data_IF_855465419782
#
_entry.id   IF_855465419782
#
_cell.length_a   1.000
_cell.length_b   1.000
_cell.length_c   1.000
_cell.angle_alpha   90.00
_cell.angle_beta   90.00
_cell.angle_gamma   90.00
#
_symmetry.space_group_name_H-M   'P 1'
#
loop_
_entity.id
_entity.type
_entity.pdbx_description
1 polymer ?
#
# COMPACT_ATOMS: atom_id res chain seq x y z
N UNK A 1 -3.62 0.41 -31.57
CA UNK A 1 -3.60 -0.42 -30.75
C UNK A 1 -4.39 -0.62 -29.47
N UNK A 2 -4.50 0.54 -28.60
CA UNK A 2 -5.07 0.80 -27.12
C UNK A 2 -6.89 0.44 -27.42
N UNK A 3 -7.14 1.00 -28.82
CA UNK A 3 -8.86 0.83 -28.24
C UNK A 3 -9.21 -0.29 -29.07
N UNK A 4 -8.48 -1.19 -29.91
CA UNK A 4 -9.00 -1.95 -30.55
C UNK A 4 -8.76 -3.24 -28.79
N UNK A 5 -7.53 -3.24 -28.67
CA UNK A 5 -7.36 -4.16 -26.69
C UNK A 5 -8.89 -3.60 -25.92
N UNK A 6 -8.95 -2.42 -25.90
CA UNK A 6 -10.76 -2.22 -24.93
C UNK A 6 -11.46 -2.72 -25.78
N UNK A 7 -11.71 -2.35 -27.21
CA UNK A 7 -13.31 -3.32 -27.74
C UNK A 7 -13.07 -4.69 -27.37
N UNK A 8 -11.98 -5.40 -27.39
CA UNK A 8 -11.61 -6.89 -27.56
C UNK A 8 -12.15 -7.59 -26.19
N UNK A 9 -11.10 -6.58 -25.02
CA UNK A 9 -11.73 -7.16 -23.70
C UNK A 9 -12.84 -6.56 -23.84
N UNK A 10 -14.08 -5.88 -23.21
CA UNK A 10 -14.79 -5.46 -23.39
C UNK A 10 -15.98 -6.39 -24.25
N UNK A 11 -16.06 -6.69 -25.30
CA UNK A 11 -16.43 -7.45 -26.64
C UNK A 11 -17.53 -6.52 -26.98
N UNK A 12 -17.61 -5.42 -27.45
CA UNK A 12 -18.63 -4.41 -27.69
C UNK A 12 -18.11 -4.35 -29.41
N UNK A 13 -19.19 -4.11 -29.96
CA UNK A 13 -19.04 -3.24 -31.53
C UNK A 13 -18.47 -2.17 -31.48
N UNK A 14 -17.71 -1.46 -32.44
CA UNK A 14 -17.74 -0.14 -32.66
C UNK A 14 -17.51 0.49 -33.80
N UNK A 15 -18.66 1.42 -34.02
CA UNK A 15 -18.49 2.09 -35.41
C UNK A 15 -18.57 3.69 -35.48
N UNK A 16 -17.30 4.19 -36.25
CA UNK A 16 -17.07 5.49 -36.38
C UNK A 16 -17.44 6.22 -37.16
N UNK A 17 -17.72 7.73 -36.79
CA UNK A 17 -18.56 8.77 -37.66
C UNK A 17 -17.07 9.17 -38.98
N UNK A 18 -17.65 9.49 -40.23
CA UNK A 18 -17.26 10.11 -40.96
C UNK A 18 -16.71 11.05 -40.20
N UNK A 19 -14.62 11.23 -40.57
CA UNK A 19 -14.28 12.25 -40.24
C UNK A 19 -14.36 13.50 -40.45
N UNK A 20 -14.65 14.93 -39.63
CA UNK A 20 -15.13 16.00 -40.14
C UNK A 20 -16.68 16.12 -39.77
N UNK A 21 -17.52 14.77 -39.76
CA UNK A 21 -19.00 15.13 -39.51
C UNK A 21 -19.78 15.06 -38.25
N UNK A 22 -19.16 15.93 -37.57
CA UNK A 22 -19.76 15.94 -35.81
C UNK A 22 -20.74 15.99 -35.49
N UNK A 23 -21.87 16.06 -36.73
CA UNK A 23 -23.20 16.14 -36.28
C UNK A 23 -24.08 14.17 -36.50
N UNK A 24 -22.64 13.68 -36.56
CA UNK A 24 -23.31 11.88 -36.51
C UNK A 24 -23.06 11.53 -35.01
N UNK A 25 -22.01 12.65 -34.19
CA UNK A 25 -22.43 12.29 -32.48
C UNK A 25 -23.34 11.94 -31.56
N UNK A 26 -24.68 12.81 -32.41
CA UNK A 26 -25.55 12.95 -31.65
C UNK A 26 -25.52 13.73 -30.48
N UNK A 27 -26.20 13.68 -29.56
CA UNK A 27 -26.36 14.58 -28.26
C UNK A 27 -25.30 14.42 -27.16
N UNK A 28 -24.23 14.00 -27.57
CA UNK A 28 -23.02 13.71 -26.54
C UNK A 28 -22.73 15.08 -26.21
N UNK A 29 -22.37 15.97 -27.68
CA UNK A 29 -21.54 17.41 -27.05
C UNK A 29 -22.51 18.36 -26.05
N UNK A 30 -24.03 18.43 -26.54
CA UNK A 30 -24.87 18.73 -26.16
C UNK A 30 -24.74 18.33 -24.54
N UNK A 31 -25.15 16.86 -24.17
CA UNK A 31 -25.56 16.76 -22.86
C UNK A 31 -24.23 16.94 -21.83
N UNK A 32 -22.69 16.79 -22.84
CA UNK A 32 -21.71 17.30 -21.59
C UNK A 32 -21.15 19.06 -21.53
N UNK A 33 -22.37 19.98 -22.64
CA UNK A 33 -22.58 20.78 -22.23
C UNK A 33 -23.91 20.93 -21.06
N UNK A 34 -24.74 20.46 -21.22
CA UNK A 34 -25.51 20.48 -20.15
C UNK A 34 -24.79 20.46 -18.38
N UNK A 35 -24.38 19.01 -18.63
CA UNK A 35 -23.55 18.88 -17.33
C UNK A 35 -23.02 19.47 -16.61
N UNK A 36 -21.59 19.98 -17.51
CA UNK A 36 -21.29 21.39 -17.19
C UNK A 36 -21.35 22.65 -16.26
N UNK A 37 -22.20 22.77 -17.41
CA UNK A 37 -23.42 24.08 -16.93
C UNK A 37 -24.18 23.85 -15.82
N UNK A 38 -24.56 22.89 -14.97
CA UNK A 38 -25.24 22.56 -14.15
C UNK A 38 -24.59 22.26 -12.68
N UNK A 39 -23.37 21.91 -12.86
CA UNK A 39 -23.09 20.77 -12.23
C UNK A 39 -20.95 21.24 -11.82
N UNK A 40 -20.52 22.23 -12.83
CA UNK A 40 -19.10 22.74 -12.76
C UNK A 40 -19.02 24.07 -12.93
N UNK A 41 -20.64 24.86 -12.74
CA UNK A 41 -19.96 26.09 -12.51
C UNK A 41 -21.13 27.00 -11.60
N UNK A 42 -20.46 27.28 -10.44
CA UNK A 42 -19.64 27.91 -10.59
C UNK A 42 -18.56 26.61 -10.17
N UNK A 43 -17.18 26.71 -9.87
CA UNK A 43 -16.13 25.92 -10.49
C UNK A 43 -16.48 24.83 -8.81
N UNK A 44 -16.54 23.91 -8.68
CA UNK A 44 -16.72 23.17 -7.13
C UNK A 44 -15.05 23.16 -6.36
N UNK A 45 -15.33 23.63 -5.06
CA UNK A 45 -14.08 23.64 -4.23
C UNK A 45 -14.47 22.27 -3.66
N UNK A 46 -13.61 21.69 -3.56
CA UNK A 46 -13.92 19.68 -2.90
C UNK A 46 -12.21 19.96 -2.29
N UNK A 47 -12.09 18.76 -1.10
CA UNK A 47 -10.76 18.59 -0.67
C UNK A 47 -10.23 18.18 -1.50
N UNK A 48 -10.29 17.09 -2.42
CA UNK A 48 -9.91 16.32 -2.83
C UNK A 48 -10.50 15.66 -4.26
N UNK A 49 -10.14 15.13 -5.51
CA UNK A 49 -10.91 14.22 -6.44
C UNK A 49 -11.86 13.17 -5.86
N UNK A 50 -11.43 12.48 -5.00
CA UNK A 50 -12.47 11.51 -4.80
C UNK A 50 -13.68 11.85 -4.19
N UNK A 51 -13.80 13.16 -3.55
CA UNK A 51 -14.80 14.47 -2.73
C UNK A 51 -15.67 14.60 -4.55
N UNK A 52 -14.67 15.08 -5.21
CA UNK A 52 -15.59 15.57 -6.35
C UNK A 52 -16.05 14.42 -7.12
N UNK A 53 -15.76 13.80 -7.23
CA UNK A 53 -16.09 12.02 -8.02
C UNK A 53 -17.42 11.70 -7.05
N UNK A 54 -17.52 11.75 -6.03
CA UNK A 54 -18.63 11.44 -5.05
C UNK A 54 -20.04 12.37 -5.66
N UNK A 55 -19.41 13.88 -5.53
CA UNK A 55 -20.27 15.24 -6.37
C UNK A 55 -21.25 14.67 -7.40
N UNK A 56 -19.86 14.53 -8.23
CA UNK A 56 -20.63 14.40 -9.25
C UNK A 56 -21.31 13.10 -9.65
N UNK A 57 -20.93 11.88 -8.93
CA UNK A 57 -21.95 10.62 -9.27
C UNK A 57 -23.51 10.87 -8.52
N UNK A 58 -23.42 11.77 -7.82
CA UNK A 58 -24.48 12.04 -6.66
C UNK A 58 -25.28 13.02 -7.54
N UNK A 59 -24.80 13.67 -8.57
CA UNK A 59 -25.64 14.71 -9.80
C UNK A 59 -26.12 13.42 -10.97
N UNK A 60 -25.14 12.80 -11.38
CA UNK A 60 -25.65 11.78 -12.27
C UNK A 60 -26.71 10.76 -11.73
N UNK A 61 -26.93 10.32 -10.64
CA UNK A 61 -27.89 10.14 -10.02
C UNK A 61 -28.97 10.44 -10.07
N UNK A 62 -29.19 11.97 -9.29
CA UNK A 62 -29.84 12.55 -9.59
C UNK A 62 -30.67 13.07 -10.64
N UNK A 63 -30.17 13.05 -11.70
CA UNK A 63 -30.23 13.66 -13.22
C UNK A 63 -31.44 11.95 -14.03
N UNK A 64 -31.11 11.00 -13.47
CA UNK A 64 -31.39 9.54 -13.43
C UNK A 64 -33.14 10.23 -13.79
N UNK A 65 -33.64 11.16 -12.80
CA UNK A 65 -34.80 11.38 -12.70
C UNK A 65 -35.75 12.10 -13.95
N UNK A 66 -34.84 12.84 -14.83
CA UNK A 66 -34.92 13.24 -15.92
C UNK A 66 -35.82 13.12 -16.90
N UNK A 67 -36.50 13.79 -17.83
CA UNK A 67 -37.12 13.25 -18.62
C UNK A 67 -36.78 13.82 -19.73
N UNK A 68 -36.04 13.42 -20.87
CA UNK A 68 -35.90 13.85 -22.06
C UNK A 68 -37.01 14.89 -22.95
N UNK A 69 -36.70 16.16 -23.51
CA UNK A 69 -37.55 15.82 -24.66
C UNK A 69 -37.96 15.10 -25.81
N UNK A 70 -39.34 15.10 -25.91
CA UNK A 70 -39.88 13.85 -26.94
C UNK A 70 -39.96 12.51 -26.07
N UNK A 71 -39.31 12.42 -24.86
CA UNK A 71 -39.60 10.88 -24.42
C UNK A 71 -40.64 10.81 -22.90
N UNK A 72 -41.66 9.66 -23.18
CA UNK A 72 -42.61 9.57 -21.81
C UNK A 72 -42.16 9.21 -20.53
N UNK A 73 -40.57 8.84 -20.92
CA UNK A 73 -40.35 8.07 -18.99
C UNK A 73 -39.26 8.72 -19.19
N UNK A 74 -38.44 8.25 -17.83
CA UNK A 74 -37.46 9.28 -17.44
C UNK A 74 -35.95 8.33 -17.69
N UNK A 75 -34.39 8.95 -17.82
CA UNK A 75 -33.30 8.61 -18.40
C UNK A 75 -33.62 7.11 -17.15
N UNK A 76 -33.79 7.14 -15.84
CA UNK A 76 -33.42 5.99 -15.25
C UNK A 76 -34.48 4.59 -15.45
N UNK A 77 -35.90 5.03 -16.22
CA UNK A 77 -36.61 3.87 -16.55
C UNK A 77 -36.25 3.70 -17.52
N UNK A 78 -35.48 3.97 -18.70
CA UNK A 78 -34.86 3.95 -19.75
C UNK A 78 -33.73 2.68 -19.45
N UNK A 79 -33.05 3.71 -18.51
CA UNK A 79 -31.39 2.67 -18.34
C UNK A 79 -32.12 1.35 -17.90
N UNK A 80 -32.97 1.27 -16.78
CA UNK A 80 -33.41 -0.36 -16.49
C UNK A 80 -33.71 -1.00 -17.38
N UNK A 81 -34.51 -0.70 -18.23
CA UNK A 81 -34.84 -1.90 -19.82
C UNK A 81 -33.46 -1.71 -20.50
N UNK A 82 -32.80 -1.42 -20.49
CA UNK A 82 -31.71 -1.19 -21.02
C UNK A 82 -30.43 -1.89 -20.67
N UNK A 83 -30.25 -2.16 -19.42
CA UNK A 83 -29.67 -2.91 -18.35
C UNK A 83 -29.66 -4.43 -18.73
N UNK A 84 -31.02 -4.87 -18.77
CA UNK A 84 -31.69 -5.97 -19.25
C UNK A 84 -30.78 -6.63 -20.38
N UNK A 85 -30.46 -5.91 -21.15
CA UNK A 85 -30.02 -5.93 -22.76
C UNK A 85 -28.47 -6.03 -22.93
N UNK A 86 -27.95 -5.91 -21.83
CA UNK A 86 -26.42 -5.55 -21.67
C UNK A 86 -25.20 -6.47 -21.71
N UNK A 87 -24.81 -7.25 -22.44
CA UNK A 87 -23.69 -8.55 -21.88
C UNK A 87 -23.33 -8.39 -20.92
N UNK A 88 -23.12 -9.21 -19.98
CA UNK A 88 -21.87 -9.18 -18.59
C UNK A 88 -20.84 -8.80 -19.09
N UNK A 89 -20.39 -7.64 -18.15
CA UNK A 89 -18.51 -7.08 -18.30
C UNK A 89 -17.43 -8.54 -17.76
N UNK A 90 -16.41 -8.08 -18.52
CA UNK A 90 -15.39 -8.88 -18.05
C UNK A 90 -15.13 -9.56 -16.81
N UNK A 91 -14.77 -10.17 -16.25
CA UNK A 91 -14.40 -10.48 -15.12
C UNK A 91 -13.28 -9.81 -14.46
N UNK A 92 -12.37 -9.85 -15.04
CA UNK A 92 -11.03 -9.07 -14.89
C UNK A 92 -11.42 -7.55 -15.39
N UNK A 93 -10.99 -6.49 -15.27
CA UNK A 93 -10.41 -5.40 -15.22
C UNK A 93 -9.48 -5.18 -16.75
N UNK A 94 -9.86 -4.19 -17.68
CA UNK A 94 -8.46 -4.08 -18.36
C UNK A 94 -7.15 -3.67 -18.06
N UNK A 95 -6.08 -4.19 -18.14
CA UNK A 95 -4.63 -3.76 -17.64
C UNK A 95 -4.63 -2.35 -18.27
N UNK A 96 -4.31 -0.96 -18.04
CA UNK A 96 -4.04 0.24 -18.87
C UNK A 96 -2.77 0.62 -18.51
N UNK A 97 -1.99 -0.33 -17.80
CA UNK A 97 -0.09 0.17 -17.47
C UNK A 97 0.33 0.22 -18.92
N UNK A 98 1.15 1.16 -19.03
CA UNK A 98 1.82 1.75 -20.14
C UNK A 98 3.20 0.97 -19.27
N UNK A 99 3.89 0.03 -20.44
CA UNK A 99 5.16 -0.97 -19.38
C UNK A 99 6.29 0.23 -20.36
N UNK A 100 7.55 0.42 -19.37
CA UNK A 100 8.74 0.88 -19.75
C UNK A 100 9.42 -0.13 -18.90
N UNK A 101 11.16 0.37 -19.64
CA UNK A 101 11.72 -1.03 -19.22
C UNK A 101 13.31 0.40 -18.31
N UNK A 102 13.28 0.94 -17.47
CA UNK A 102 13.91 2.14 -17.48
C UNK A 102 15.60 0.94 -16.71
N UNK A 103 16.51 1.92 -16.32
CA UNK A 103 17.68 1.23 -15.94
C UNK A 103 17.82 1.77 -14.57
N UNK A 104 18.39 1.31 -13.16
CA UNK A 104 18.08 1.82 -12.09
C UNK A 104 19.95 2.14 -12.16
N UNK A 105 19.54 3.19 -11.48
CA UNK A 105 21.02 4.59 -11.45
C UNK A 105 21.74 4.41 -10.56
N UNK A 106 22.43 5.19 -10.13
CA UNK A 106 23.26 5.26 -8.84
C UNK A 106 22.75 5.33 -7.74
N UNK A 107 21.64 6.16 -7.91
CA UNK A 107 21.10 6.44 -6.27
C UNK A 107 19.53 5.29 -5.63
N UNK A 108 19.85 4.07 -7.00
CA UNK A 108 18.97 3.35 -6.77
C UNK A 108 17.15 3.90 -7.06
N UNK A 109 17.57 4.32 -7.90
CA UNK A 109 16.15 5.17 -8.47
C UNK A 109 16.03 4.55 -10.26
N UNK A 110 14.46 4.88 -10.26
CA UNK A 110 14.46 4.47 -12.11
C UNK A 110 13.80 6.19 -12.62
N UNK A 111 14.35 6.36 -13.85
CA UNK A 111 13.24 7.72 -14.09
C UNK A 111 12.26 7.02 -15.48
N UNK A 112 10.97 7.40 -14.42
CA UNK A 112 9.91 6.75 -14.71
C UNK A 112 8.85 8.27 -15.40
N UNK A 113 8.22 8.38 -16.74
CA UNK A 113 7.77 10.08 -17.41
C UNK A 113 9.08 10.73 -16.92
N UNK A 114 9.13 11.54 -16.00
CA UNK A 114 9.75 12.19 -15.78
C UNK A 114 10.44 12.25 -14.00
N UNK A 115 9.49 11.87 -13.68
CA UNK A 115 9.84 11.11 -12.05
C UNK A 115 11.00 10.35 -11.68
N UNK A 116 12.05 10.14 -10.57
CA UNK A 116 12.71 9.53 -9.81
C UNK A 116 11.71 8.99 -9.01
N UNK A 117 12.03 7.35 -9.03
CA UNK A 117 11.35 6.42 -8.14
C UNK A 117 12.26 5.15 -7.98
N UNK A 118 12.15 4.99 -6.15
CA UNK A 118 13.16 4.43 -5.67
C UNK A 118 12.78 3.22 -5.58
N UNK A 119 13.87 2.22 -5.84
CA UNK A 119 13.66 0.89 -5.94
C UNK A 119 15.03 0.13 -5.02
N UNK A 120 14.71 -0.89 -4.49
CA UNK A 120 15.59 -2.10 -4.24
C UNK A 120 16.41 -2.84 -4.77
N UNK A 121 16.89 -2.24 -5.69
CA UNK A 121 17.72 -2.73 -6.84
C UNK A 121 19.15 -2.71 -7.54
N UNK A 122 19.53 -3.37 -7.48
CA UNK A 122 21.18 -3.27 -8.05
C UNK A 122 21.06 -1.96 -9.31
N UNK A 123 22.07 -0.79 -9.25
CA UNK A 123 22.35 0.18 -9.81
C UNK A 123 22.98 -0.59 -11.06
N UNK A 124 22.62 -0.31 -12.49
CA UNK A 124 22.86 -0.69 -13.84
C UNK A 124 21.85 -1.82 -14.01
N UNK A 125 20.98 -2.24 -13.23
CA UNK A 125 20.04 -3.31 -13.81
C UNK A 125 19.14 -2.59 -14.28
N UNK A 126 18.19 -3.69 -15.27
CA UNK A 126 17.16 -3.27 -16.19
C UNK A 126 16.01 -3.98 -15.22
N UNK A 127 15.03 -2.75 -14.78
CA UNK A 127 13.63 -3.27 -14.70
C UNK A 127 12.48 -3.62 -15.42
N UNK A 128 11.09 -3.69 -15.57
CA UNK A 128 10.11 -3.30 -15.65
C UNK A 128 9.24 -2.56 -15.11
N UNK A 129 8.82 -1.35 -15.57
CA UNK A 129 8.20 -0.36 -15.02
C UNK A 129 6.94 -0.40 -15.53
N UNK A 130 5.42 -0.80 -15.18
CA UNK A 130 4.12 -0.39 -15.34
C UNK A 130 3.02 0.72 -14.69
N UNK A 131 3.46 1.48 -15.64
CA UNK A 131 2.69 3.27 -15.38
C UNK A 131 1.10 2.67 -15.62
N UNK A 132 0.71 2.86 -14.27
CA UNK A 132 -0.68 3.05 -13.79
C UNK A 132 -1.30 4.38 -13.84
N UNK A 133 -2.49 4.53 -13.97
CA UNK A 133 -3.14 5.73 -13.55
C UNK A 133 -2.27 6.82 -12.35
N UNK A 134 -2.72 5.66 -11.02
CA UNK A 134 -2.83 6.40 -9.78
C UNK A 134 -1.54 5.95 -9.12
N UNK A 135 -0.85 4.88 -9.80
CA UNK A 135 0.68 3.97 -9.21
C UNK A 135 1.71 3.91 -10.41
N UNK A 136 2.71 3.02 -9.57
CA UNK A 136 3.76 2.71 -10.63
C UNK A 136 4.34 1.47 -9.64
N UNK A 137 4.14 0.35 -10.83
CA UNK A 137 4.38 -0.96 -9.88
C UNK A 137 6.02 -0.79 -10.98
N UNK A 138 7.26 -1.72 -10.02
CA UNK A 138 8.19 -1.62 -10.55
C UNK A 138 8.87 -3.32 -10.41
N UNK A 139 8.71 -4.04 -11.00
CA UNK A 139 9.06 -5.38 -11.51
C UNK A 139 10.66 -5.71 -11.73
N UNK A 140 10.83 -6.88 -11.21
CA UNK A 140 12.24 -7.59 -11.79
C UNK A 140 12.36 -9.07 -11.94
N UNK A 141 12.75 -9.58 -12.79
CA UNK A 141 12.05 -11.02 -12.83
C UNK A 141 11.27 -11.44 -12.54
N UNK A 142 9.68 -11.30 -13.11
CA UNK A 142 8.30 -11.13 -12.68
C UNK A 142 8.19 -11.27 -11.12
N UNK A 143 8.76 -10.04 -10.06
CA UNK A 143 8.61 -10.05 -9.00
C UNK A 143 8.26 -8.54 -9.01
N UNK A 144 6.82 -8.18 -8.30
CA UNK A 144 6.79 -7.07 -7.87
C UNK A 144 7.82 -6.92 -6.63
N UNK A 145 8.65 -5.56 -7.23
CA UNK A 145 10.57 -4.94 -6.12
C UNK A 145 9.80 -3.76 -5.84
N UNK A 146 8.95 -2.62 -6.06
CA UNK A 146 8.03 -1.82 -5.14
C UNK A 146 6.94 -1.03 -5.78
N UNK A 147 6.31 -0.69 -4.96
CA UNK A 147 4.82 0.29 -5.74
C UNK A 147 5.09 1.53 -4.95
N UNK A 148 4.76 2.67 -6.17
CA UNK A 148 5.14 3.81 -5.42
C UNK A 148 3.27 4.86 -6.16
N UNK A 149 3.08 5.79 -5.41
CA UNK A 149 1.72 6.37 -5.56
C UNK A 149 2.67 7.61 -7.26
N UNK A 150 1.85 7.55 -7.95
CA UNK A 150 2.55 8.01 -9.30
C UNK A 150 1.78 9.75 -8.87
N UNK A 151 3.53 10.38 -9.19
CA UNK A 151 3.76 11.31 -9.02
C UNK A 151 3.28 12.64 -10.17
N UNK A 152 2.15 13.21 -10.39
CA UNK A 152 1.87 14.08 -12.17
C UNK A 152 2.92 14.97 -12.32
N UNK A 153 3.40 15.52 -10.99
CA UNK A 153 4.20 16.53 -11.36
C UNK A 153 5.62 16.15 -12.17
N UNK A 154 6.51 17.27 -12.57
CA UNK A 154 7.75 16.91 -12.98
C UNK A 154 8.90 17.16 -12.21
N UNK A 155 10.08 16.30 -12.30
CA UNK A 155 11.63 15.51 -12.13
C UNK A 155 11.52 15.91 -10.19
N UNK A 156 10.17 15.04 -10.11
CA UNK A 156 10.18 15.02 -8.47
C UNK A 156 10.83 13.28 -8.20
N UNK A 157 11.02 13.49 -7.02
CA UNK A 157 11.79 11.76 -5.94
C UNK A 157 10.65 11.90 -5.39
N UNK A 158 10.48 10.30 -5.53
CA UNK A 158 9.79 9.40 -4.79
C UNK A 158 9.93 8.53 -4.40
N UNK A 159 10.26 8.98 -2.85
CA UNK A 159 11.52 8.07 -2.62
C UNK A 159 10.82 6.60 -0.97
N UNK A 160 10.75 5.91 -1.10
CA UNK A 160 10.55 4.79 -0.21
C UNK A 160 12.44 4.97 0.92
N UNK A 161 11.77 4.71 2.07
CA UNK A 161 13.50 4.44 3.35
C UNK A 161 13.98 2.86 3.22
N UNK A 162 12.54 2.36 2.88
CA UNK A 162 12.80 0.98 2.82
C UNK A 162 13.94 0.40 1.96
N UNK A 163 14.16 1.03 0.89
CA UNK A 163 14.58 0.74 -0.52
C UNK A 163 16.28 1.07 0.21
N UNK A 164 16.54 1.57 1.17
CA UNK A 164 17.84 2.09 1.55
C UNK A 164 18.34 1.74 3.01
N UNK A 165 17.51 0.70 3.13
CA UNK A 165 17.80 0.39 4.60
C UNK A 165 19.18 -0.57 4.76
N UNK A 166 19.67 -1.07 3.62
CA UNK A 166 20.50 -1.94 3.76
C UNK A 166 22.09 -0.78 3.57
N UNK A 167 21.79 -0.28 2.05
CA UNK A 167 22.96 1.34 1.77
C UNK A 167 23.19 1.66 3.38
N UNK A 168 22.21 2.21 3.86
CA UNK A 168 22.05 3.08 5.37
C UNK A 168 22.67 2.45 6.06
N UNK A 169 22.70 1.15 6.57
CA UNK A 169 23.31 0.18 7.56
C UNK A 169 24.41 0.58 7.36
N UNK A 170 25.39 0.45 6.00
CA UNK A 170 27.03 0.38 5.78
C UNK A 170 27.35 2.12 5.89
N UNK A 171 26.14 2.94 6.14
CA UNK A 171 26.56 4.12 5.92
C UNK A 171 25.76 4.97 7.24
N UNK A 172 25.81 4.84 8.29
CA UNK A 172 24.71 5.10 9.24
C UNK A 172 24.64 6.81 9.67
N UNK A 173 25.72 7.37 9.13
CA UNK A 173 26.07 8.79 8.88
C UNK A 173 25.10 9.49 7.95
N UNK A 174 25.19 9.22 7.25
CA UNK A 174 24.01 9.68 6.34
C UNK A 174 22.42 9.41 6.38
N UNK A 175 22.37 8.72 7.53
CA UNK A 175 20.73 8.30 7.53
C UNK A 175 20.06 9.52 8.20
N UNK A 176 20.37 10.40 8.91
CA UNK A 176 19.71 12.04 9.61
C UNK A 176 19.33 12.65 8.55
N UNK A 177 20.35 12.96 7.64
CA UNK A 177 20.06 13.76 6.69
C UNK A 177 19.62 13.58 5.24
N UNK A 178 19.14 11.78 4.81
CA UNK A 178 18.39 11.44 4.05
C UNK A 178 17.51 11.79 3.83
N UNK A 179 17.16 12.03 2.23
CA UNK A 179 16.23 12.52 1.60
C UNK A 179 14.67 11.65 1.97
N UNK A 180 14.89 10.28 1.63
CA UNK A 180 14.09 9.20 2.22
C UNK A 180 13.23 9.35 3.49
N UNK A 181 13.85 9.98 4.83
CA UNK A 181 13.50 9.66 5.35
C UNK A 181 13.09 11.31 6.05
N UNK A 182 13.29 12.31 5.09
CA UNK A 182 12.75 13.60 5.43
C UNK A 182 11.22 13.03 4.83
N UNK A 183 10.70 12.67 3.42
CA UNK A 183 9.51 12.32 3.19
C UNK A 183 8.85 11.04 3.58
N UNK A 184 9.46 10.28 4.79
CA UNK A 184 8.67 9.53 5.49
C UNK A 184 7.84 10.30 6.88
N UNK A 185 8.83 11.14 6.90
CA UNK A 185 8.49 12.22 8.35
C UNK A 185 7.33 12.99 7.83
N UNK A 186 7.40 13.43 6.67
CA UNK A 186 6.51 14.14 5.78
C UNK A 186 5.03 14.19 5.43
N UNK A 187 5.10 12.52 5.39
CA UNK A 187 3.97 11.67 5.04
C UNK A 187 3.53 10.41 6.14
N UNK A 188 3.87 10.91 7.42
CA UNK A 188 3.16 10.82 8.63
C UNK A 188 3.57 9.19 9.31
N UNK A 189 4.93 8.71 8.11
CA UNK A 189 5.24 7.08 8.43
C UNK A 189 6.22 7.10 9.31
N UNK A 190 6.75 8.50 9.75
CA UNK A 190 7.80 8.30 11.33
C UNK A 190 7.14 8.67 12.57
N UNK A 191 6.66 7.84 13.44
CA UNK A 191 6.06 8.26 14.21
C UNK A 191 7.00 8.82 15.32
N UNK A 192 6.49 9.46 16.59
CA UNK A 192 7.17 10.00 17.32
C UNK A 192 8.03 9.03 18.18
N UNK A 193 7.67 7.86 18.64
CA UNK A 193 8.36 6.85 19.48
C UNK A 193 9.59 6.14 18.46
N UNK A 194 9.20 6.61 17.39
CA UNK A 194 11.25 6.30 16.86
C UNK A 194 12.18 7.24 16.77
N UNK A 195 11.75 8.28 17.00
CA UNK A 195 12.89 9.22 17.53
C UNK A 195 13.48 9.10 19.15
N UNK A 196 12.41 8.69 19.76
CA UNK A 196 12.69 8.23 21.36
C UNK A 196 13.33 7.13 21.20
N UNK A 197 13.28 6.04 20.94
CA UNK A 197 14.22 4.64 20.33
C UNK A 197 15.27 5.35 20.11
N UNK A 198 15.37 5.90 19.10
CA UNK A 198 16.50 6.42 18.41
C UNK A 198 17.83 7.33 18.76
N UNK A 199 17.42 7.89 19.74
CA UNK A 199 17.45 8.97 21.08
C UNK A 199 18.55 7.86 21.77
N UNK A 200 17.55 6.65 22.72
CA UNK A 200 18.18 6.08 23.56
C UNK A 200 19.26 5.02 23.18
N UNK A 201 18.61 4.64 22.03
CA UNK A 201 20.29 3.52 21.33
C UNK A 201 21.40 4.74 20.70
N UNK A 202 21.02 6.35 20.52
CA UNK A 202 22.29 6.70 19.99
C UNK A 202 22.74 7.18 21.78
N UNK A 203 22.28 7.21 22.92
CA UNK A 203 22.70 7.19 23.71
C UNK A 203 23.68 5.83 24.60
N UNK A 204 22.94 5.08 24.30
CA UNK A 204 23.73 3.58 24.85
C UNK A 204 24.79 3.33 23.31
N UNK A 205 25.02 3.10 22.22
CA UNK A 205 25.80 2.87 21.72
C UNK A 205 26.25 4.04 21.00
N UNK A 206 27.00 5.07 21.09
CA UNK A 206 27.15 6.29 20.21
C UNK A 206 26.35 6.12 19.17
N UNK A 207 26.56 7.47 18.43
CA UNK A 207 25.99 8.06 17.55
C UNK A 207 25.53 7.20 16.18
N UNK A 208 26.77 6.74 16.00
CA UNK A 208 27.46 5.65 14.62
C UNK A 208 26.05 4.57 15.00
N UNK A 209 26.78 4.05 16.05
CA UNK A 209 26.27 2.51 16.28
C UNK A 209 24.38 2.47 16.88
N UNK A 210 24.23 3.42 17.30
CA UNK A 210 22.68 3.61 17.90
C UNK A 210 21.93 3.92 16.85
N UNK A 211 22.76 4.67 15.30
CA UNK A 211 21.42 5.27 13.88
C UNK A 211 21.68 3.30 13.48
N UNK A 212 22.64 2.75 13.23
CA UNK A 212 22.75 0.88 12.79
C UNK A 212 22.09 0.31 13.52
N UNK A 213 21.83 -0.01 14.37
CA UNK A 213 20.81 -0.05 15.61
C UNK A 213 19.28 -0.03 14.83
N UNK A 214 19.02 1.24 15.50
CA UNK A 214 17.73 1.67 14.66
C UNK A 214 17.19 1.59 12.89
N UNK A 215 18.04 1.74 12.40
CA UNK A 215 18.47 1.33 10.85
C UNK A 215 17.85 -0.15 11.08
N UNK A 216 18.71 -1.28 11.95
CA UNK A 216 17.97 -2.51 11.98
C UNK A 216 16.61 -2.89 12.71
N UNK A 217 16.06 -1.48 13.80
CA UNK A 217 14.59 -2.17 13.70
C UNK A 217 13.70 -1.54 12.73
N UNK A 218 13.91 -0.76 12.08
CA UNK A 218 13.17 -0.44 10.72
C UNK A 218 13.64 -1.76 9.78
N UNK A 219 14.54 -2.10 9.31
CA UNK A 219 14.33 -3.58 8.93
C UNK A 219 13.69 -4.49 9.15
N UNK A 220 12.90 -4.67 10.67
CA UNK A 220 12.17 -5.54 10.81
C UNK A 220 10.32 -5.24 10.50
N UNK A 221 10.51 -4.04 10.38
CA UNK A 221 9.64 -3.35 9.22
C UNK A 221 9.16 -4.54 8.06
N UNK A 222 10.57 -4.63 7.44
CA UNK A 222 10.07 -5.59 6.01
C UNK A 222 9.62 -6.51 6.29
N UNK A 223 9.15 -7.62 7.34
CA UNK A 223 9.67 -8.95 7.39
C UNK A 223 8.41 -8.77 8.22
N UNK A 224 8.07 -7.64 9.52
CA UNK A 224 6.66 -7.93 10.03
C UNK A 224 5.60 -7.08 9.92
N UNK A 225 5.91 -6.27 8.88
CA UNK A 225 5.07 -5.06 8.88
C UNK A 225 5.03 -4.07 9.67
N UNK A 226 4.93 -2.75 9.10
CA UNK A 226 5.26 -1.08 9.97
C UNK A 226 4.03 -1.20 10.98
N UNK A 227 3.11 -1.45 10.87
CA UNK A 227 2.27 -1.14 12.08
C UNK A 227 2.56 -1.66 12.92
N UNK A 228 2.81 -3.39 13.36
CA UNK A 228 3.48 -3.79 14.16
C UNK A 228 4.58 -3.54 14.64
N UNK A 229 5.40 -3.57 13.65
CA UNK A 229 6.60 -2.66 14.25
C UNK A 229 6.75 -1.74 15.10
N UNK A 230 5.36 -0.61 14.67
CA UNK A 230 5.39 0.83 15.34
C UNK A 230 4.52 0.45 17.03
N UNK A 231 4.14 -0.84 17.13
CA UNK A 231 3.25 -1.16 17.93
C UNK A 231 4.53 -1.61 19.19
N UNK A 232 5.71 -2.75 18.19
CA UNK A 232 6.68 -3.63 19.08
C UNK A 232 7.69 -2.19 19.74
N UNK A 233 7.60 -1.38 19.28
CA UNK A 233 8.87 -0.22 19.32
C UNK A 233 8.20 0.75 20.66
N UNK A 234 6.98 0.67 20.76
CA UNK A 234 6.01 1.64 21.86
C UNK A 234 6.49 0.80 22.78
N UNK A 235 5.94 -0.81 22.92
CA UNK A 235 6.19 -1.34 24.03
C UNK A 235 7.92 -1.43 24.24
N UNK A 236 8.76 -1.61 23.62
CA UNK A 236 9.45 -1.93 24.04
C UNK A 236 10.31 -0.65 24.96
N UNK A 237 9.87 0.48 24.56
CA UNK A 237 10.43 1.82 25.29
C UNK A 237 9.27 1.66 26.35
N UNK A 238 8.08 1.69 26.65
CA UNK A 238 7.19 1.26 28.13
C UNK A 238 8.21 0.58 28.88
N UNK A 239 8.82 -1.08 28.24
CA UNK A 239 9.58 -1.67 29.59
C UNK A 239 10.93 -1.43 29.61
N UNK A 240 11.15 -0.25 28.74
CA UNK A 240 12.89 -0.01 28.58
C UNK A 240 13.69 -0.77 28.23
N UNK A 241 13.76 -1.68 27.55
CA UNK A 241 14.21 -3.28 27.05
C UNK A 241 14.39 -2.04 25.03
N UNK A 242 15.16 -1.07 24.89
CA UNK A 242 15.43 -0.03 23.70
C UNK A 242 16.58 -0.63 23.06
N UNK A 243 16.78 -2.59 22.31
CA UNK A 243 17.25 -3.19 21.48
C UNK A 243 16.44 -3.24 20.38
N UNK A 244 17.74 -3.96 19.54
CA UNK A 244 16.97 -5.04 18.22
C UNK A 244 16.40 -6.22 18.73
N UNK A 245 17.37 -7.06 19.20
CA UNK A 245 16.74 -8.02 19.60
C UNK A 245 15.46 -8.10 20.91
N UNK A 246 14.93 -7.27 21.59
CA UNK A 246 13.99 -6.88 22.33
C UNK A 246 12.77 -6.71 21.84
N UNK A 247 13.16 -5.66 20.92
CA UNK A 247 11.95 -5.18 19.71
C UNK A 247 11.63 -7.03 18.51
N UNK A 248 12.57 -7.18 18.71
CA UNK A 248 12.26 -8.16 17.51
C UNK A 248 11.65 -9.84 18.45
N UNK A 249 11.94 -10.12 19.31
CA UNK A 249 11.09 -10.48 20.53
C UNK A 249 9.59 -10.17 20.69
N UNK A 250 9.80 -9.09 20.91
CA UNK A 250 7.86 -8.52 20.82
C UNK A 250 6.95 -8.64 19.81
N UNK A 251 7.80 -8.58 18.69
CA UNK A 251 7.15 -8.76 17.23
C UNK A 251 7.03 -10.31 17.09
N UNK A 252 7.75 -11.20 17.18
CA UNK A 252 7.72 -12.34 16.98
C UNK A 252 6.25 -13.34 18.35
N UNK A 253 6.23 -12.77 19.32
CA UNK A 253 5.45 -12.91 20.84
C UNK A 253 4.37 -12.59 20.25
N UNK A 254 4.07 -11.23 19.80
CA UNK A 254 2.80 -11.01 19.55
C UNK A 254 2.14 -11.80 18.35
N UNK A 255 2.90 -12.17 17.43
CA UNK A 255 2.54 -13.37 16.34
C UNK A 255 2.50 -14.77 16.84
N UNK A 256 3.07 -15.20 17.89
CA UNK A 256 2.71 -16.41 18.21
C UNK A 256 1.49 -16.46 19.35
N UNK A 257 1.20 -15.12 19.59
CA UNK A 257 -0.01 -15.13 20.52
C UNK A 257 -1.33 -15.15 19.39
N UNK A 258 -1.42 -14.65 18.55
CA UNK A 258 -2.48 -14.67 17.04
C UNK A 258 -3.13 -16.10 17.25
N UNK A 259 -2.13 -16.78 16.98
CA UNK A 259 -2.18 -18.23 16.84
C UNK A 259 -2.52 -18.82 18.10
N UNK A 260 -3.82 -18.83 18.92
CA UNK A 260 -4.69 -20.00 19.58
C UNK A 260 -4.76 -20.88 18.63
N UNK A 261 -4.28 -22.74 18.82
CA UNK A 261 -4.49 -23.31 18.05
C UNK A 261 -5.83 -23.82 18.32
N UNK A 262 -6.44 -23.62 17.04
CA UNK A 262 -7.67 -24.47 17.28
C UNK A 262 -7.99 -25.98 17.59
N UNK A 263 -8.24 -26.05 18.67
CA UNK A 263 -9.00 -27.48 19.91
C UNK A 263 -8.99 -28.56 18.78
N UNK A 264 -7.98 -29.25 18.00
CA UNK A 264 -8.24 -30.13 17.45
C UNK A 264 -9.00 -31.30 18.39
N UNK A 265 -10.25 -31.58 17.73
CA UNK A 265 -11.04 -32.91 17.65
C UNK A 265 -10.14 -34.08 18.20
N UNK A 266 -9.86 -34.55 19.49
CA UNK A 266 -8.86 -35.95 19.18
C UNK A 266 -10.05 -36.92 19.54
N UNK A 267 -12.07 -37.22 19.20
CA UNK A 267 -12.36 -38.06 19.60
C UNK A 267 -11.77 -38.64 20.17
N UNK A 268 -11.98 -40.24 20.10
CA UNK A 268 -11.31 -41.14 20.93
C UNK A 268 -10.37 -41.31 22.05
N UNK A 269 -9.67 -40.36 21.42
CA UNK A 269 -8.01 -40.29 22.13
C UNK A 269 -8.16 -39.13 23.66
N UNK A 270 -9.09 -38.65 23.40
CA UNK A 270 -9.85 -37.40 24.61
C UNK A 270 -9.47 -38.41 26.07
N UNK A 271 -10.38 -39.94 26.13
CA UNK A 271 -9.87 -40.71 27.59
C UNK A 271 -8.47 -40.32 27.91
N UNK A 272 -7.53 -40.82 27.06
CA UNK A 272 -5.89 -40.39 27.26
C UNK A 272 -5.35 -38.96 27.57
N UNK A 273 -6.33 -38.01 28.10
CA UNK A 273 -5.77 -36.41 28.13
C UNK A 273 -5.80 -36.53 29.83
N UNK A 274 -4.27 -35.96 29.96
CA UNK A 274 -3.93 -35.73 31.43
C UNK A 274 -3.65 -34.09 31.45
N UNK A 275 -4.84 -33.72 32.62
CA UNK A 275 -3.97 -32.25 32.96
C UNK A 275 -2.96 -32.41 32.90
N UNK A 276 -2.43 -30.76 32.66
CA UNK A 276 -0.73 -30.88 32.54
C UNK A 276 -0.46 -30.51 34.12
N UNK A 277 0.54 -30.92 34.27
CA UNK A 277 1.32 -30.95 36.12
C UNK A 277 1.50 -29.56 35.93
N UNK A 278 1.32 -29.04 37.33
CA UNK A 278 1.22 -27.90 38.32
C UNK A 278 2.59 -27.47 38.06
N UNK A 279 2.93 -25.97 37.73
CA UNK A 279 4.60 -26.28 37.33
C UNK A 279 4.77 -25.77 38.99
N UNK A 280 4.16 -25.66 39.98
CA UNK A 280 4.06 -25.13 41.17
C UNK A 280 4.46 -26.22 41.72
N UNK A 281 4.18 -27.01 41.60
CA UNK A 281 4.73 -28.51 42.49
C UNK A 281 6.28 -28.82 42.15
N UNK A 282 6.43 -28.29 41.07
CA UNK A 282 7.96 -28.77 40.71
C UNK A 282 8.99 -27.71 41.71
N UNK A 283 8.60 -26.59 41.85
CA UNK A 283 9.24 -25.63 42.76
C UNK A 283 9.92 -26.34 44.06
N UNK A 284 8.89 -26.95 44.43
CA UNK A 284 8.96 -27.37 46.02
C UNK A 284 10.56 -28.66 45.51
N UNK A 285 11.11 -28.52 44.55
CA UNK A 285 12.09 -29.93 44.08
C UNK A 285 13.33 -28.49 44.56
N UNK A 286 13.15 -27.38 44.24
CA UNK A 286 14.07 -26.58 44.77
C UNK A 286 14.38 -25.89 45.97
N UNK A 287 13.49 -25.73 46.28
CA UNK A 287 13.77 -25.77 47.59
C UNK A 287 13.53 -26.95 48.93
N UNK A 288 14.11 -27.91 48.44
CA UNK A 288 14.93 -28.99 49.24
C UNK A 288 16.46 -29.00 49.61
N UNK A 289 16.72 -28.97 51.15
CA UNK A 289 17.85 -28.77 51.15
C UNK A 289 19.03 -29.89 50.64
N UNK A 290 19.91 -29.79 49.82
CA UNK A 290 20.77 -30.63 49.78
C UNK A 290 21.30 -31.63 50.81
N UNK A 291 21.01 -32.83 51.18
CA UNK A 291 21.28 -33.03 52.52
C UNK A 291 23.04 -33.45 51.98
N UNK A 292 23.40 -33.10 52.80
CA UNK A 292 25.14 -33.22 52.39
C UNK A 292 25.18 -34.36 52.72
N UNK A 293 26.50 -35.37 52.14
CA UNK A 293 26.75 -36.80 52.36
C UNK A 293 28.30 -36.20 53.55
N UNK A 294 28.15 -37.05 54.39
CA UNK A 294 29.15 -37.21 55.01
C UNK A 294 30.06 -37.97 55.04
#
# INVERSE_FOLDING_TARGET
>A
MRFLAFRSHWRFAAEFCTPGEGHEKGGVEGEGGYFRRNHLVPVPRVADLDALNAMLLTACRADEARVLDGRSETIGAAMAVERGHLLPCAVEGLDLAETVFPVVDKQSCVTVKTNFYSVPARAGSRVEARVQPLHIEIWQAARLIARHERCHSRRQHVLDLEHYLDVLGHKPGAFAGSKPLAQWRAAGRWPVCYDDLWAQLSKRHGKQNGTRAMIGVLALGQEFGHDRLHAAVALALLHGACDVAAVRYLLIEAWLHKAEPEPIDVGALARYDRPLPDLADYDTLLSAPCAGTA
#
